data_IF_541355476227
#
_entry.id   IF_541355476227
#
_cell.length_a   1.000
_cell.length_b   1.000
_cell.length_c   1.000
_cell.angle_alpha   90.00
_cell.angle_beta   90.00
_cell.angle_gamma   90.00
#
_symmetry.space_group_name_H-M   'P 1'
#
loop_
_entity.id
_entity.type
_entity.pdbx_description
1 polymer ?
#
# COMPACT_ATOMS: atom_id res chain seq x y z
N UNK A 1 70.17 49.63 -10.31
CA UNK A 1 68.67 50.70 -10.62
C UNK A 1 67.37 48.60 -10.80
N UNK A 2 67.47 48.65 -9.44
CA UNK A 2 66.69 47.75 -8.70
C UNK A 2 65.03 47.31 -9.19
N UNK A 3 64.61 46.50 -9.72
CA UNK A 3 63.06 45.81 -9.37
C UNK A 3 63.28 44.96 -9.20
N UNK A 4 62.00 44.23 -7.97
CA UNK A 4 62.25 43.39 -7.39
C UNK A 4 61.20 42.57 -7.93
N UNK A 5 60.86 41.20 -7.85
CA UNK A 5 59.54 40.26 -8.48
C UNK A 5 58.91 40.08 -6.96
N UNK A 6 57.70 40.78 -7.15
CA UNK A 6 56.51 40.21 -5.93
C UNK A 6 56.31 38.85 -6.01
N UNK A 7 56.73 38.05 -5.05
CA UNK A 7 56.19 36.58 -4.60
C UNK A 7 54.94 36.61 -4.47
N UNK A 8 53.91 35.34 -5.25
CA UNK A 8 53.03 34.61 -4.91
C UNK A 8 52.54 33.85 -4.20
N UNK A 9 51.90 33.50 -3.34
CA UNK A 9 51.78 32.83 -2.31
C UNK A 9 50.56 31.43 -2.58
N UNK A 10 51.82 30.21 -2.44
CA UNK A 10 50.98 29.29 -2.99
C UNK A 10 49.60 28.73 -1.73
N UNK A 11 48.54 28.85 -2.71
CA UNK A 11 46.96 28.64 -1.29
C UNK A 11 47.62 27.03 -1.40
N UNK A 12 47.52 26.18 -0.38
CA UNK A 12 47.79 25.10 0.36
C UNK A 12 46.29 24.35 -0.01
N UNK A 13 46.15 23.33 -0.73
CA UNK A 13 44.90 22.72 -0.94
C UNK A 13 44.98 21.89 0.46
N UNK A 14 43.55 22.23 1.48
CA UNK A 14 43.40 21.25 2.24
C UNK A 14 42.01 20.08 1.81
N UNK A 15 43.27 19.29 1.90
CA UNK A 15 42.69 17.95 1.56
C UNK A 15 41.18 17.47 2.74
N UNK A 16 40.19 18.26 2.52
CA UNK A 16 39.12 17.72 3.06
C UNK A 16 38.66 16.13 2.91
N UNK A 17 39.14 15.35 4.86
CA UNK A 17 38.76 14.19 4.31
C UNK A 17 37.36 14.15 4.90
N UNK A 18 36.38 13.49 3.95
CA UNK A 18 35.07 13.03 4.26
C UNK A 18 34.81 12.73 5.58
N UNK A 19 33.84 13.24 6.15
CA UNK A 19 33.65 13.15 7.82
C UNK A 19 32.82 12.21 7.30
N UNK A 20 33.50 11.12 8.11
CA UNK A 20 32.71 9.97 8.36
C UNK A 20 31.60 9.69 9.18
N UNK A 21 30.66 8.88 7.93
CA UNK A 21 29.03 9.19 8.76
C UNK A 21 29.22 8.01 9.94
N UNK A 22 28.67 8.45 10.96
CA UNK A 22 28.71 7.99 12.19
C UNK A 22 27.98 6.71 12.00
N UNK A 23 28.39 5.46 12.12
CA UNK A 23 27.89 4.23 12.18
C UNK A 23 26.85 3.97 13.22
N UNK A 24 25.81 4.00 12.42
CA UNK A 24 24.49 3.90 13.14
C UNK A 24 24.69 2.68 14.23
N UNK A 25 24.57 2.92 15.58
CA UNK A 25 24.45 1.90 16.66
C UNK A 25 22.90 0.95 16.57
N UNK A 26 23.48 -0.49 16.79
CA UNK A 26 21.78 -0.87 16.95
C UNK A 26 21.39 -0.40 18.01
N UNK A 27 19.70 -0.39 17.40
CA UNK A 27 18.72 -0.66 18.65
C UNK A 27 18.02 1.16 18.65
N UNK A 28 17.51 1.40 17.79
CA UNK A 28 16.30 2.50 17.78
C UNK A 28 14.69 2.11 17.14
N UNK A 29 13.98 1.07 17.37
CA UNK A 29 12.98 0.46 17.54
C UNK A 29 12.21 2.02 16.72
N UNK A 30 12.50 2.88 17.37
CA UNK A 30 11.61 4.03 16.82
C UNK A 30 12.10 4.37 15.62
N UNK A 31 11.50 5.28 14.28
CA UNK A 31 12.20 5.86 13.33
C UNK A 31 12.76 7.18 14.03
N UNK A 32 13.39 7.70 13.47
CA UNK A 32 14.11 8.81 13.48
C UNK A 32 13.43 10.01 13.29
N UNK A 33 12.54 10.30 12.13
CA UNK A 33 11.89 11.09 12.07
C UNK A 33 10.64 11.22 12.98
N UNK A 34 9.90 12.22 13.32
CA UNK A 34 9.44 12.43 14.06
C UNK A 34 7.79 12.15 13.24
N UNK A 35 7.36 12.97 11.99
CA UNK A 35 6.68 12.76 11.47
C UNK A 35 6.37 11.67 11.17
N UNK A 36 7.13 10.31 10.73
CA UNK A 36 7.25 9.27 10.17
C UNK A 36 6.64 8.62 11.75
N UNK A 37 6.95 9.07 13.19
CA UNK A 37 6.63 8.25 14.44
C UNK A 37 4.98 8.46 14.50
N UNK A 38 4.72 9.83 14.36
CA UNK A 38 3.46 10.39 14.37
C UNK A 38 2.50 9.41 13.69
N UNK A 39 2.56 9.46 12.01
CA UNK A 39 1.87 8.46 11.30
C UNK A 39 2.00 6.68 11.75
N UNK A 40 3.15 6.21 12.14
CA UNK A 40 3.20 4.95 13.16
C UNK A 40 2.46 5.02 14.22
N UNK A 41 2.51 5.78 14.89
CA UNK A 41 0.93 5.29 16.50
C UNK A 41 -0.02 5.35 15.67
N UNK A 42 -0.53 5.98 14.45
CA UNK A 42 -1.71 6.61 13.77
C UNK A 42 -2.08 5.00 13.17
N UNK A 43 -1.25 4.31 12.49
CA UNK A 43 -1.29 3.43 12.07
C UNK A 43 -1.31 2.22 12.87
N UNK A 44 -0.67 2.05 13.91
CA UNK A 44 -0.62 1.41 14.79
C UNK A 44 -1.50 0.76 14.92
N UNK A 45 -2.53 1.77 16.04
CA UNK A 45 -3.80 2.30 16.58
C UNK A 45 -4.81 1.37 16.02
N UNK A 46 -5.01 2.42 14.21
CA UNK A 46 -6.00 1.86 13.18
C UNK A 46 -5.97 0.39 13.03
N UNK A 47 -4.61 -0.24 12.54
CA UNK A 47 -4.44 -1.28 11.77
C UNK A 47 -4.66 -2.31 13.31
N UNK A 48 -4.29 -2.19 14.64
CA UNK A 48 -4.57 -3.04 15.85
C UNK A 48 -6.39 -2.93 15.77
N UNK A 49 -7.23 -1.99 16.04
CA UNK A 49 -8.81 -2.02 15.68
C UNK A 49 -9.32 -3.15 14.07
N UNK A 50 -8.49 -2.78 13.46
CA UNK A 50 -8.57 -3.77 11.98
C UNK A 50 -8.71 -4.66 11.71
N UNK A 51 -7.30 -5.55 12.45
CA UNK A 51 -7.27 -6.50 13.11
C UNK A 51 -8.58 -7.26 13.63
N UNK A 52 -8.49 -6.68 14.76
CA UNK A 52 -9.71 -7.50 15.93
C UNK A 52 -10.74 -7.33 15.02
N UNK A 53 -11.30 -6.52 13.85
CA UNK A 53 -12.50 -6.49 13.84
C UNK A 53 -12.31 -7.62 12.53
N UNK A 54 -11.16 -7.61 11.31
CA UNK A 54 -11.16 -9.00 10.87
C UNK A 54 -11.39 -10.20 11.23
N UNK A 55 -10.78 -10.77 12.52
CA UNK A 55 -10.70 -11.64 13.40
C UNK A 55 -12.21 -12.11 13.60
N UNK A 56 -13.20 -10.88 13.62
CA UNK A 56 -14.42 -11.30 14.10
C UNK A 56 -15.38 -11.66 13.39
N UNK A 57 -15.58 -10.85 12.26
CA UNK A 57 -15.99 -9.85 11.14
C UNK A 57 -17.64 -11.21 10.51
N UNK A 58 -16.71 -12.25 10.03
CA UNK A 58 -17.41 -13.17 9.66
C UNK A 58 -18.63 -13.81 10.24
N UNK A 59 -17.92 -13.95 11.65
CA UNK A 59 -18.62 -14.60 12.68
C UNK A 59 -19.82 -13.27 13.07
N UNK A 60 -19.19 -12.05 13.15
CA UNK A 60 -20.16 -11.12 13.76
C UNK A 60 -21.38 -11.44 12.49
N UNK A 61 -21.18 -11.07 11.38
CA UNK A 61 -22.06 -11.10 10.16
C UNK A 61 -23.19 -12.44 10.17
N UNK A 62 -22.52 -13.57 10.24
CA UNK A 62 -23.39 -14.78 10.39
C UNK A 62 -24.17 -14.90 11.60
N UNK A 63 -23.44 -14.72 12.70
CA UNK A 63 -23.98 -15.14 14.25
C UNK A 63 -25.01 -14.30 14.82
N UNK A 64 -24.62 -12.79 14.35
CA UNK A 64 -25.22 -12.01 15.08
C UNK A 64 -26.33 -11.01 14.31
N UNK A 65 -25.64 -10.73 13.07
CA UNK A 65 -26.74 -9.97 11.66
C UNK A 65 -27.27 -11.68 11.23
N UNK A 66 -27.43 -12.30 11.62
CA UNK A 66 -27.92 -13.59 10.65
C UNK A 66 -27.46 -14.05 8.99
N UNK A 67 -26.52 -13.16 8.64
CA UNK A 67 -26.82 -13.42 7.58
C UNK A 67 -26.07 -14.71 6.82
N UNK A 68 -26.44 -15.17 5.46
CA UNK A 68 -26.25 -16.69 5.32
C UNK A 68 -24.94 -16.39 4.83
N UNK A 69 -24.37 -17.59 4.22
CA UNK A 69 -22.30 -17.06 3.81
C UNK A 69 -22.52 -16.72 2.39
N UNK A 70 -23.42 -17.28 1.60
CA UNK A 70 -24.14 -16.47 0.30
C UNK A 70 -24.17 -14.78 0.20
N UNK A 71 -25.16 -14.48 0.93
CA UNK A 71 -25.67 -13.06 1.03
C UNK A 71 -24.24 -12.20 1.83
N UNK A 72 -23.49 -13.02 2.80
CA UNK A 72 -22.33 -12.29 3.20
C UNK A 72 -20.94 -11.93 1.88
N UNK A 73 -20.56 -13.26 1.27
CA UNK A 73 -20.33 -13.03 0.12
C UNK A 73 -20.48 -12.23 -0.88
N UNK A 74 -22.21 -12.00 -1.53
CA UNK A 74 -22.32 -11.04 -1.84
C UNK A 74 -22.09 -9.36 -2.44
N UNK A 75 -22.99 -9.55 -0.41
CA UNK A 75 -22.13 -7.90 0.05
C UNK A 75 -20.94 -7.34 -0.28
N UNK A 76 -20.12 -8.47 0.03
CA UNK A 76 -18.79 -8.33 0.72
C UNK A 76 -18.17 -7.66 -1.10
N UNK A 77 -18.30 -8.79 -2.13
CA UNK A 77 -18.44 -8.20 -3.31
C UNK A 77 -18.92 -7.09 -4.11
N UNK A 78 -19.60 -6.54 -3.86
CA UNK A 78 -20.55 -5.28 -4.13
C UNK A 78 -19.73 -4.26 -3.19
N UNK A 79 -19.43 -4.61 -2.30
CA UNK A 79 -18.72 -3.60 -1.26
C UNK A 79 -17.26 -3.46 -1.74
N UNK A 80 -17.02 -4.13 -2.22
CA UNK A 80 -15.17 -4.51 -3.23
C UNK A 80 -15.32 -3.50 -4.30
N UNK A 81 -16.53 -3.63 -5.12
CA UNK A 81 -16.45 -3.05 -6.04
C UNK A 81 -16.82 -1.51 -6.09
N UNK A 82 -17.63 -1.09 -5.06
CA UNK A 82 -17.57 0.48 -4.24
C UNK A 82 -16.28 0.82 -4.39
N UNK A 83 -15.97 0.09 -3.60
CA UNK A 83 -14.47 0.86 -3.06
C UNK A 83 -13.39 0.88 -4.19
N UNK A 84 -13.23 0.01 -5.51
CA UNK A 84 -12.46 0.04 -6.33
C UNK A 84 -13.30 1.66 -6.85
N UNK A 85 -14.07 1.98 -6.94
CA UNK A 85 -14.77 2.84 -7.93
C UNK A 85 -14.05 4.22 -6.61
N UNK A 86 -14.38 3.84 -5.53
CA UNK A 86 -14.32 5.20 -4.81
C UNK A 86 -12.66 5.66 -4.68
N UNK A 87 -11.71 4.67 -4.54
CA UNK A 87 -10.34 5.66 -4.88
C UNK A 87 -10.10 6.59 -6.03
N UNK A 88 -10.73 6.43 -7.34
CA UNK A 88 -10.31 7.50 -7.82
C UNK A 88 -11.30 9.10 -7.58
N UNK A 89 -12.34 9.39 -7.38
CA UNK A 89 -13.20 10.18 -6.60
C UNK A 89 -12.57 11.02 -5.77
N UNK A 90 -11.79 9.91 -4.60
CA UNK A 90 -11.25 10.24 -3.58
C UNK A 90 -10.05 11.07 -3.49
N UNK A 91 -9.03 10.51 -4.70
CA UNK A 91 -7.89 11.16 -4.76
C UNK A 91 -8.15 12.41 -5.47
N UNK A 92 -9.25 12.22 -6.32
CA UNK A 92 -9.38 13.84 -7.06
C UNK A 92 -9.83 14.73 -5.80
N UNK A 93 -10.69 14.54 -4.73
CA UNK A 93 -11.33 15.40 -3.94
C UNK A 93 -10.42 15.89 -2.81
N UNK A 94 -9.31 14.69 -2.37
CA UNK A 94 -7.57 15.33 -1.97
C UNK A 94 -7.55 16.65 -2.93
N UNK A 95 -7.19 16.37 -4.14
CA UNK A 95 -6.49 17.40 -5.14
C UNK A 95 -7.31 18.79 -5.28
N UNK A 96 -8.53 18.94 -5.04
CA UNK A 96 -10.09 20.24 -4.88
C UNK A 96 -9.85 20.65 -3.35
N UNK A 97 -10.20 19.72 -2.50
CA UNK A 97 -10.63 20.29 -0.82
C UNK A 97 -9.52 20.07 -0.25
N UNK A 98 -8.08 19.52 -0.27
CA UNK A 98 -7.13 19.51 0.36
C UNK A 98 -6.72 18.34 0.95
N UNK A 99 -5.95 17.11 0.79
CA UNK A 99 -5.35 16.17 1.33
C UNK A 99 -6.27 15.79 3.02
N UNK A 100 -5.70 16.60 3.79
CA UNK A 100 -5.92 16.63 5.35
C UNK A 100 -7.96 16.55 5.06
N UNK A 101 -8.32 17.03 4.82
CA UNK A 101 -10.03 17.60 4.80
C UNK A 101 -10.35 16.51 4.46
N UNK A 102 -10.71 15.55 3.26
CA UNK A 102 -10.82 14.65 2.80
C UNK A 102 -10.45 13.77 3.47
N UNK A 103 -9.36 13.05 4.44
CA UNK A 103 -9.13 12.34 5.15
C UNK A 103 -9.66 12.14 5.96
N UNK A 104 -9.72 13.26 6.51
CA UNK A 104 -10.87 13.21 7.91
C UNK A 104 -12.32 12.95 7.98
N UNK A 105 -12.39 13.34 6.97
CA UNK A 105 -13.91 13.03 6.57
C UNK A 105 -14.50 11.49 6.79
N UNK A 106 -13.62 11.02 5.55
CA UNK A 106 -13.27 9.50 5.23
C UNK A 106 -13.34 8.61 6.13
N UNK A 107 -11.95 9.01 7.05
CA UNK A 107 -11.79 8.07 8.31
C UNK A 107 -12.86 8.42 9.00
N UNK A 108 -13.63 9.21 9.43
CA UNK A 108 -14.96 9.26 9.98
C UNK A 108 -16.38 9.11 9.65
N UNK A 109 -15.91 8.80 8.61
CA UNK A 109 -17.51 8.08 7.86
C UNK A 109 -17.01 6.41 8.37
N UNK A 110 -15.57 5.80 8.23
CA UNK A 110 -14.97 4.55 8.22
C UNK A 110 -15.81 4.57 9.79
N UNK A 111 -15.55 5.17 10.92
CA UNK A 111 -15.93 5.09 12.14
C UNK A 111 -17.22 5.02 12.43
N UNK A 112 -18.02 5.51 11.74
CA UNK A 112 -19.37 6.26 11.57
C UNK A 112 -20.44 4.79 11.24
N UNK A 113 -19.52 4.31 10.25
CA UNK A 113 -20.01 3.54 9.38
C UNK A 113 -19.77 2.05 10.17
N UNK A 114 -18.83 1.77 10.53
CA UNK A 114 -18.01 0.62 11.15
C UNK A 114 -18.90 0.68 12.43
N UNK A 115 -19.11 1.70 13.78
CA UNK A 115 -19.92 1.85 14.53
C UNK A 115 -21.82 1.35 13.98
N UNK A 116 -22.35 2.00 12.59
CA UNK A 116 -23.38 1.39 12.11
C UNK A 116 -23.58 0.14 12.35
N UNK A 117 -22.91 -0.61 12.20
CA UNK A 117 -23.36 -2.39 11.54
C UNK A 117 -23.28 -3.11 13.12
N UNK A 118 -22.88 -2.27 13.95
CA UNK A 118 -23.96 -2.53 15.54
C UNK A 118 -25.40 -2.56 15.39
N UNK A 119 -25.79 -1.31 15.07
CA UNK A 119 -27.27 -1.43 14.32
C UNK A 119 -28.03 -1.93 13.20
N UNK A 120 -27.33 -2.69 12.46
CA UNK A 120 -27.76 -2.79 11.48
C UNK A 120 -29.02 -4.25 11.32
N UNK A 121 -29.79 -3.82 11.07
CA UNK A 121 -30.61 -5.31 10.51
C UNK A 121 -31.04 -5.82 9.32
N UNK A 122 -30.91 -6.79 8.73
CA UNK A 122 -31.48 -7.11 7.30
C UNK A 122 -30.11 -6.96 6.88
N UNK A 123 -30.48 -7.80 5.25
CA UNK A 123 -29.40 -7.75 4.31
C UNK A 123 -29.04 -6.62 3.51
N UNK A 124 -30.43 -6.11 3.47
CA UNK A 124 -30.18 -4.49 2.25
C UNK A 124 -29.18 -3.51 3.08
N UNK A 125 -29.74 -3.40 4.40
CA UNK A 125 -28.86 -2.37 5.28
C UNK A 125 -27.62 -2.73 5.34
N UNK A 126 -27.47 -4.10 5.29
CA UNK A 126 -26.06 -4.45 5.66
C UNK A 126 -25.02 -4.26 4.14
N UNK A 127 -25.52 -4.64 3.38
CA UNK A 127 -25.06 -4.01 1.47
C UNK A 127 -25.00 -2.60 1.78
N UNK A 128 -25.57 -1.65 2.01
CA UNK A 128 -25.37 -0.65 1.63
C UNK A 128 -24.41 -0.01 2.52
N UNK A 129 -24.69 -0.68 3.66
CA UNK A 129 -23.50 -0.23 4.78
C UNK A 129 -22.09 -0.54 4.75
N UNK A 130 -22.12 -1.99 4.24
CA UNK A 130 -20.99 -2.30 3.50
C UNK A 130 -20.82 -1.41 2.62
N UNK A 131 -20.92 -1.04 1.66
CA UNK A 131 -20.28 -0.30 0.34
C UNK A 131 -20.07 1.20 0.51
N UNK A 132 -21.06 1.66 1.53
CA UNK A 132 -20.61 2.88 2.22
C UNK A 132 -19.11 2.75 3.18
N UNK A 133 -18.84 1.95 3.91
CA UNK A 133 -17.25 1.67 4.37
C UNK A 133 -16.32 1.30 3.92
N UNK A 134 -16.68 0.17 2.87
CA UNK A 134 -15.41 -0.13 1.72
C UNK A 134 -14.75 0.73 0.92
N UNK A 135 -15.66 2.22 0.45
CA UNK A 135 -15.57 3.37 -0.42
C UNK A 135 -15.26 4.28 0.51
N UNK A 136 -15.36 4.25 1.55
CA UNK A 136 -14.64 5.29 2.87
C UNK A 136 -13.41 4.81 3.17
N UNK A 137 -13.24 3.40 3.51
CA UNK A 137 -11.85 2.89 3.31
C UNK A 137 -10.93 2.95 2.12
N UNK A 138 -11.34 2.44 1.04
CA UNK A 138 -10.44 2.38 -0.22
C UNK A 138 -9.89 3.80 -0.63
N UNK A 139 -10.58 4.47 -0.56
CA UNK A 139 -10.86 5.97 -0.53
C UNK A 139 -9.44 6.84 0.51
N UNK A 140 -9.73 6.69 1.85
CA UNK A 140 -9.01 7.37 2.24
C UNK A 140 -7.91 6.26 2.58
N UNK A 141 -7.18 5.44 1.81
CA UNK A 141 -6.23 4.70 1.40
C UNK A 141 -5.37 5.20 0.54
N UNK A 142 -6.59 5.68 -0.62
CA UNK A 142 -5.88 6.53 -1.34
C UNK A 142 -5.27 7.82 -1.16
N UNK A 143 -6.30 8.38 -0.51
CA UNK A 143 -5.99 10.07 0.07
C UNK A 143 -4.58 10.34 1.25
N UNK A 144 -4.92 9.07 1.69
CA UNK A 144 -3.30 8.63 2.80
C UNK A 144 -2.23 8.45 2.19
N UNK A 145 -1.72 7.52 1.32
CA UNK A 145 -0.83 7.84 -0.07
C UNK A 145 -0.90 8.80 -0.54
N UNK A 146 -1.58 9.36 -0.93
CA UNK A 146 -1.17 10.87 -1.36
C UNK A 146 -1.04 11.91 -0.32
N UNK A 147 -1.06 11.75 1.20
CA UNK A 147 -0.77 12.25 1.96
C UNK A 147 0.81 11.70 2.58
N UNK A 148 0.95 10.92 2.62
CA UNK A 148 2.72 10.21 2.19
C UNK A 148 3.53 10.83 1.29
N UNK A 149 3.14 11.30 0.41
CA UNK A 149 3.61 11.67 -0.56
C UNK A 149 3.97 13.40 -0.65
N UNK A 150 3.20 14.09 -0.31
CA UNK A 150 3.22 15.42 0.48
C UNK A 150 3.98 15.54 1.87
N UNK A 151 3.58 14.84 2.43
CA UNK A 151 4.76 14.62 3.69
C UNK A 151 6.10 14.21 4.12
N UNK A 152 6.05 13.20 3.52
CA UNK A 152 7.68 12.69 3.81
C UNK A 152 8.49 13.24 2.72
N UNK A 153 9.46 13.73 2.52
CA UNK A 153 10.52 14.26 2.49
C UNK A 153 11.19 13.03 0.89
N UNK A 154 11.33 13.61 -0.29
CA UNK A 154 11.15 12.30 -1.59
C UNK A 154 12.32 11.27 -1.43
N UNK A 155 13.47 11.76 -0.46
CA UNK A 155 14.45 11.05 -0.25
C UNK A 155 14.10 9.76 0.53
N UNK A 156 13.33 10.23 1.15
CA UNK A 156 12.91 9.13 3.03
C UNK A 156 11.50 8.54 2.60
N UNK A 157 10.90 8.85 1.08
CA UNK A 157 9.26 8.69 1.25
C UNK A 157 8.79 7.47 0.97
N UNK A 158 10.04 6.29 0.10
CA UNK A 158 9.71 4.91 -0.13
C UNK A 158 10.16 4.01 1.31
N UNK A 159 11.25 4.87 2.18
CA UNK A 159 11.90 4.00 3.56
C UNK A 159 10.65 4.29 4.76
N UNK A 160 10.09 5.01 4.65
CA UNK A 160 9.64 5.83 5.61
C UNK A 160 8.18 4.78 5.56
N UNK A 161 7.30 4.93 3.98
CA UNK A 161 6.14 3.82 3.53
C UNK A 161 6.62 2.49 3.84
N UNK A 162 7.92 1.73 3.52
CA UNK A 162 8.38 0.80 4.12
C UNK A 162 8.28 0.27 5.44
N UNK A 163 8.24 1.38 6.60
CA UNK A 163 8.61 1.10 7.98
C UNK A 163 6.79 1.02 8.51
N UNK A 164 6.18 2.29 7.61
CA UNK A 164 4.87 1.39 8.14
C UNK A 164 3.85 1.06 7.56
N UNK A 165 4.61 -0.23 6.52
CA UNK A 165 4.38 -1.57 6.72
C UNK A 165 4.37 -2.26 7.30
N UNK A 166 5.54 -2.54 7.96
CA UNK A 166 5.70 -2.73 8.85
C UNK A 166 5.03 -2.83 10.31
N UNK A 167 4.84 -1.57 10.79
CA UNK A 167 3.70 -1.04 11.61
C UNK A 167 2.11 -1.40 11.52
N UNK A 168 2.21 -1.52 10.44
CA UNK A 168 0.69 -2.00 9.82
C UNK A 168 0.61 -4.09 10.39
N UNK A 169 1.80 -4.54 9.55
CA UNK A 169 1.73 -5.64 9.96
C UNK A 169 1.70 -6.24 11.44
N UNK A 170 2.58 -5.69 11.99
CA UNK A 170 2.43 -5.63 13.69
C UNK A 170 0.86 -5.31 14.49
N UNK A 171 0.73 -4.34 14.15
CA UNK A 171 -0.70 -3.62 14.37
C UNK A 171 -1.94 -4.63 14.09
N UNK A 172 -1.90 -5.74 12.44
CA UNK A 172 -2.67 -6.25 12.23
C UNK A 172 -2.66 -7.70 13.30
N UNK A 173 -1.34 -8.26 13.58
CA UNK A 173 -0.83 -9.71 13.93
C UNK A 173 -1.58 -9.40 15.47
N UNK A 174 -1.33 -7.90 16.12
CA UNK A 174 -1.62 -8.17 17.57
C UNK A 174 -3.24 -7.65 17.50
N UNK A 175 -3.99 -7.01 16.78
CA UNK A 175 -5.48 -6.80 16.58
C UNK A 175 -6.12 -8.30 16.66
N UNK A 176 -5.38 -9.05 15.24
CA UNK A 176 -6.43 -10.40 14.92
C UNK A 176 -5.81 -11.34 16.69
N UNK A 177 -4.12 -11.24 17.16
CA UNK A 177 -4.66 -12.05 18.15
C UNK A 177 -6.00 -11.16 19.42
N UNK A 178 -6.05 -10.53 19.32
CA UNK A 178 -7.20 -9.72 20.61
C UNK A 178 -8.32 -10.36 19.79
N UNK A 179 -8.74 -10.69 19.14
CA UNK A 179 -9.57 -11.25 18.23
C UNK A 179 -9.76 -12.46 18.49
N UNK A 180 -8.35 -13.24 18.49
CA UNK A 180 -8.91 -14.55 19.16
C UNK A 180 -9.70 -14.97 20.37
N UNK A 181 -9.52 -14.24 21.17
CA UNK A 181 -9.59 -13.72 22.72
C UNK A 181 -11.62 -13.61 22.35
N UNK A 182 -11.32 -12.79 21.65
CA UNK A 182 -13.26 -12.56 21.68
C UNK A 182 -13.99 -13.71 20.91
N UNK A 183 -13.16 -13.73 20.43
CA UNK A 183 -13.69 -15.67 19.54
C UNK A 183 -14.32 -16.96 20.67
N UNK A 184 -13.48 -16.67 21.48
CA UNK A 184 -13.42 -17.54 22.57
C UNK A 184 -14.61 -17.65 23.52
N UNK A 185 -14.41 -15.96 23.97
CA UNK A 185 -15.67 -15.66 25.15
C UNK A 185 -16.94 -16.02 23.99
N UNK A 186 -17.03 -16.23 22.81
CA UNK A 186 -18.30 -16.24 22.01
C UNK A 186 -19.89 -15.81 22.47
N UNK A 187 -19.64 -14.45 22.78
CA UNK A 187 -20.76 -13.70 22.85
C UNK A 187 -21.17 -12.53 22.01
N UNK A 188 -22.41 -11.95 21.69
CA UNK A 188 -23.12 -11.06 20.95
C UNK A 188 -22.22 -9.84 21.56
N UNK A 189 -22.42 -9.42 22.84
CA UNK A 189 -21.70 -8.46 23.34
C UNK A 189 -20.04 -8.07 23.14
N UNK A 190 -19.40 -9.15 22.95
CA UNK A 190 -17.93 -9.45 22.85
C UNK A 190 -17.57 -9.23 21.63
N UNK A 191 -18.38 -9.66 20.67
CA UNK A 191 -18.66 -9.42 18.89
C UNK A 191 -18.53 -7.73 18.54
N UNK A 192 -20.15 -7.31 19.30
CA UNK A 192 -20.14 -6.39 19.18
C UNK A 192 -19.11 -4.88 19.94
N UNK A 193 -18.71 -5.46 21.12
CA UNK A 193 -16.86 -4.85 21.58
C UNK A 193 -16.42 -4.39 20.66
N UNK A 194 -15.60 -5.49 20.13
CA UNK A 194 -14.76 -5.50 19.09
C UNK A 194 -15.29 -4.79 17.72
N UNK A 195 -15.89 -4.41 17.36
CA UNK A 195 -16.74 -4.11 16.09
C UNK A 195 -16.68 -2.31 16.51
N UNK A 196 -17.09 -1.63 18.02
CA UNK A 196 -17.05 -0.32 18.57
C UNK A 196 -16.07 -0.39 18.49
N UNK A 197 -15.08 -1.19 19.10
CA UNK A 197 -13.27 -0.87 19.38
C UNK A 197 -12.68 -0.43 18.33
N UNK A 198 -13.01 -1.11 17.17
CA UNK A 198 -12.34 -0.63 15.85
C UNK A 198 -13.16 0.44 15.33
N UNK A 199 -14.64 0.95 15.27
CA UNK A 199 -15.10 2.09 15.22
C UNK A 199 -14.50 3.25 16.08
N UNK A 200 -14.07 2.74 17.05
CA UNK A 200 -13.75 4.21 17.97
C UNK A 200 -11.58 4.06 17.65
N UNK A 201 -11.36 3.28 17.27
CA UNK A 201 -10.00 3.49 16.27
C UNK A 201 -10.18 3.86 15.38
N UNK A 202 -10.80 4.22 14.19
CA UNK A 202 -11.11 5.30 13.32
C UNK A 202 -11.33 6.91 13.94
N UNK A 203 -12.31 6.97 14.93
CA UNK A 203 -12.58 8.17 15.20
C UNK A 203 -11.78 8.62 16.22
N UNK A 204 -10.50 8.10 16.92
CA UNK A 204 -9.46 8.89 17.05
C UNK A 204 -8.23 8.79 16.19
N UNK A 205 -8.08 8.14 15.04
CA UNK A 205 -7.39 8.23 14.08
C UNK A 205 -7.86 9.56 13.27
N UNK A 206 -9.18 9.99 12.58
CA UNK A 206 -9.57 11.32 12.57
C UNK A 206 -9.59 12.15 13.02
N UNK A 207 -9.42 12.12 14.48
CA UNK A 207 -9.63 13.30 14.89
C UNK A 207 -7.82 13.89 14.96
N UNK A 208 -6.47 12.68 14.88
CA UNK A 208 -5.29 12.75 14.92
C UNK A 208 -5.19 12.95 13.70
N UNK A 209 -5.51 12.70 12.66
CA UNK A 209 -5.39 13.17 10.85
C UNK A 209 -5.80 14.79 11.29
N UNK A 210 -6.60 14.99 11.91
CA UNK A 210 -7.26 16.32 11.88
C UNK A 210 -5.59 17.44 12.67
N UNK A 211 -5.29 16.91 13.07
CA UNK A 211 -3.87 17.62 13.91
C UNK A 211 -2.46 17.59 13.50
N UNK A 212 -2.80 17.05 12.10
CA UNK A 212 -1.28 17.05 11.68
C UNK A 212 -1.47 18.18 10.33
N UNK A 213 -0.43 18.92 10.77
CA UNK A 213 0.44 20.30 9.92
C UNK A 213 0.69 19.75 8.87
N UNK A 214 0.15 20.45 7.95
CA UNK A 214 0.91 19.28 6.95
C UNK A 214 1.48 21.35 6.27
N UNK A 215 3.37 21.24 6.44
CA UNK A 215 3.48 22.77 5.97
C UNK A 215 3.46 23.28 4.47
N UNK A 216 2.43 24.01 4.02
CA UNK A 216 2.75 24.60 2.76
C UNK A 216 3.93 24.92 2.29
N UNK A 217 4.05 24.36 1.55
CA UNK A 217 5.41 24.61 0.30
C UNK A 217 5.31 26.45 0.66
N UNK A 218 6.81 27.41 0.79
CA UNK A 218 7.07 28.68 1.18
C UNK A 218 6.76 28.95 -0.72
N UNK A 219 6.02 29.70 -0.34
CA UNK A 219 5.18 30.28 -1.69
C UNK A 219 4.09 30.01 -2.96
N UNK A 220 3.40 28.95 -1.94
CA UNK A 220 2.12 28.70 -2.26
C UNK A 220 1.35 30.11 -1.88
N UNK A 221 0.46 30.75 -2.79
CA UNK A 221 -0.28 32.25 -2.48
C UNK A 221 -1.00 31.93 -1.23
N UNK A 222 -1.60 32.59 -0.54
CA UNK A 222 -2.33 32.68 0.48
C UNK A 222 -4.12 32.69 0.16
N UNK A 223 -4.68 31.61 0.21
CA UNK A 223 -6.11 31.68 -0.03
C UNK A 223 -6.80 33.47 0.04
N UNK A 224 -7.68 32.99 -0.43
CA UNK A 224 -8.59 34.80 -0.50
C UNK A 224 -8.95 34.79 0.87
N UNK A 225 -8.10 35.65 1.71
CA UNK A 225 -8.43 37.07 2.17
C UNK A 225 -9.24 38.02 1.84
N UNK A 226 -10.64 37.73 2.26
CA UNK A 226 -11.70 39.04 1.83
C UNK A 226 -10.96 40.50 1.77
N UNK A 227 -10.83 40.82 0.75
CA UNK A 227 -10.60 42.14 0.87
C UNK A 227 -9.92 42.98 -0.74
N UNK A 228 -10.07 43.36 -1.51
CA UNK A 228 -9.54 44.05 -2.42
C UNK A 228 -8.93 44.12 -3.52
N UNK A 229 -9.01 44.38 -4.67
CA UNK A 229 -9.27 44.94 -5.83
C UNK A 229 -8.40 43.96 -6.95
N UNK A 230 -8.52 44.15 -8.33
CA UNK A 230 -7.89 43.56 -9.07
C UNK A 230 -6.48 43.81 -9.67
N UNK A 231 -5.65 42.92 -9.72
CA UNK A 231 -4.48 43.52 -10.74
C UNK A 231 -3.88 42.08 -11.24
N UNK A 232 -4.48 41.65 -12.37
CA UNK A 232 -3.85 40.93 -13.72
C UNK A 232 -2.41 41.10 -14.03
N UNK A 233 -1.74 40.00 -13.67
CA UNK A 233 -0.59 40.07 -14.62
C UNK A 233 -0.87 38.52 -15.28
N UNK A 234 -0.30 38.44 -16.77
CA UNK A 234 -0.02 36.67 -17.09
C UNK A 234 0.78 36.21 -16.95
N UNK A 235 0.70 34.90 -16.35
CA UNK A 235 1.78 33.91 -16.56
C UNK A 235 2.24 33.45 -14.88
N UNK A 236 1.50 32.77 -14.34
CA UNK A 236 1.93 31.52 -14.08
C UNK A 236 0.81 30.21 -13.26
N UNK A 237 0.38 29.15 -13.97
CA UNK A 237 -0.62 28.40 -13.80
C UNK A 237 -0.80 28.34 -12.45
N UNK A 238 -1.86 28.66 -11.62
CA UNK A 238 -2.40 27.76 -10.11
C UNK A 238 -2.68 26.66 -10.49
N UNK A 239 -2.55 25.66 -9.81
CA UNK A 239 -3.45 24.36 -9.99
C UNK A 239 -4.70 24.47 -10.31
N UNK A 240 -5.51 24.54 -11.28
CA UNK A 240 -6.80 24.53 -11.62
C UNK A 240 -7.29 23.03 -11.34
N UNK A 241 -7.73 23.36 -9.87
CA UNK A 241 -8.88 22.31 -9.99
C UNK A 241 -9.89 22.32 -10.90
N UNK A 242 -9.54 21.86 -12.03
CA UNK A 242 -10.62 21.96 -12.95
C UNK A 242 -10.97 20.54 -13.36
N UNK A 243 -12.63 20.84 -13.60
CA UNK A 243 -13.79 20.04 -14.38
C UNK A 243 -13.18 18.76 -15.23
N UNK A 244 -11.77 19.27 -16.23
CA UNK A 244 -11.40 18.76 -16.60
C UNK A 244 -10.68 16.67 -16.09
N UNK A 245 -10.88 15.76 -17.41
CA UNK A 245 -10.89 13.98 -17.27
C UNK A 245 -9.33 13.85 -16.00
N UNK A 246 -9.90 12.93 -15.59
CA UNK A 246 -8.53 12.55 -14.66
C UNK A 246 -7.30 12.86 -15.39
N UNK A 247 -6.29 13.49 -15.15
CA UNK A 247 -4.66 13.04 -15.88
C UNK A 247 -3.86 12.11 -15.93
N UNK A 248 -3.89 11.05 -14.52
CA UNK A 248 -3.55 9.63 -14.25
C UNK A 248 -4.25 8.77 -15.22
N UNK A 249 -5.41 8.94 -15.54
CA UNK A 249 -6.32 8.32 -16.53
C UNK A 249 -5.77 8.58 -18.11
N UNK A 250 -5.70 9.45 -18.38
CA UNK A 250 -4.60 9.86 -20.04
C UNK A 250 -3.31 9.40 -19.64
N UNK A 251 -2.34 9.38 -18.64
CA UNK A 251 -1.28 8.99 -18.54
C UNK A 251 -0.67 7.63 -18.95
N UNK A 252 -0.80 7.25 -20.04
CA UNK A 252 -0.22 5.35 -20.31
C UNK A 252 0.95 5.01 -19.89
N UNK A 253 1.32 5.29 -19.80
CA UNK A 253 2.92 5.09 -19.02
C UNK A 253 2.61 4.60 -17.88
N UNK A 254 2.19 5.65 -16.47
CA UNK A 254 1.35 5.22 -15.55
C UNK A 254 0.66 4.39 -15.34
N UNK A 255 -0.48 4.47 -16.09
CA UNK A 255 -1.63 2.86 -16.14
C UNK A 255 -1.18 1.48 -16.54
N UNK A 256 -0.01 1.92 -17.46
CA UNK A 256 0.78 0.49 -17.63
C UNK A 256 1.47 0.02 -16.19
N UNK A 257 2.66 1.06 -15.63
CA UNK A 257 2.43 0.81 -14.34
C UNK A 257 2.06 0.48 -13.53
N UNK A 258 0.78 0.75 -13.48
CA UNK A 258 -0.12 0.84 -12.17
C UNK A 258 -0.95 -0.52 -12.43
N UNK A 259 -1.27 -0.98 -13.97
CA UNK A 259 -1.45 -2.83 -14.10
C UNK A 259 -0.64 -3.69 -13.77
N UNK A 260 0.80 -3.47 -14.06
CA UNK A 260 1.81 -4.53 -13.76
C UNK A 260 2.12 -4.75 -12.04
N UNK A 261 2.19 -3.17 -11.79
CA UNK A 261 1.65 -3.58 -9.77
C UNK A 261 1.18 -3.88 -9.39
N UNK A 262 -0.57 -3.85 -10.31
CA UNK A 262 -1.78 -4.77 -9.56
C UNK A 262 -1.63 -5.69 -9.54
N UNK A 263 -1.20 -6.71 -11.09
CA UNK A 263 -0.27 -8.30 -11.01
C UNK A 263 0.62 -8.37 -10.28
N UNK A 264 1.47 -7.74 -10.12
CA UNK A 264 2.25 -8.26 -8.56
C UNK A 264 2.10 -8.39 -7.52
N UNK A 265 0.20 -7.42 -7.13
CA UNK A 265 -0.17 -7.54 -5.71
C UNK A 265 -0.88 -9.07 -5.68
N UNK A 266 -1.56 -9.46 -6.89
CA UNK A 266 -1.56 -10.53 -6.59
C UNK A 266 -1.29 -12.42 -5.73
N UNK A 267 -0.15 -11.48 -5.77
CA UNK A 267 0.91 -12.27 -4.71
C UNK A 267 0.40 -12.42 -3.14
N UNK A 268 -0.77 -11.75 -2.75
CA UNK A 268 -1.15 -11.58 -1.41
C UNK A 268 -2.62 -12.49 -1.63
N UNK A 269 -3.20 -12.99 -2.63
CA UNK A 269 -4.48 -13.39 -2.55
C UNK A 269 -3.66 -14.61 -2.68
N UNK A 270 -2.52 -14.93 -3.47
CA UNK A 270 -1.54 -16.54 -3.50
C UNK A 270 -1.14 -16.75 -1.87
N UNK A 271 -0.61 -15.72 -1.22
CA UNK A 271 -0.12 -15.71 0.09
C UNK A 271 -1.79 -16.49 0.93
N UNK A 272 -2.79 -15.21 0.87
CA UNK A 272 -4.06 -16.03 2.02
C UNK A 272 -4.95 -16.52 1.52
N UNK A 273 -4.93 -16.87 0.06
CA UNK A 273 -5.95 -17.91 -0.52
C UNK A 273 -5.39 -19.13 -0.76
N UNK A 274 -4.49 -19.04 -2.09
CA UNK A 274 -4.06 -20.48 -2.60
C UNK A 274 -2.88 -20.91 -2.42
N UNK A 275 -2.23 -20.70 -1.20
CA UNK A 275 -0.80 -21.23 -0.14
C UNK A 275 -2.16 -22.55 0.81
N UNK A 276 -2.91 -22.07 1.22
CA UNK A 276 -3.49 -22.54 1.99
C UNK A 276 -4.71 -23.78 1.74
N UNK A 277 -5.25 -22.98 0.98
CA UNK A 277 -5.46 -24.61 0.35
C UNK A 277 -5.24 -25.40 -0.88
N UNK A 278 -3.97 -24.73 -1.10
CA UNK A 278 -3.24 -25.71 -2.06
C UNK A 278 -2.89 -26.59 -0.72
N UNK A 279 -2.11 -26.18 0.60
CA UNK A 279 -1.44 -27.26 1.39
C UNK A 279 -3.12 -28.26 2.10
N UNK A 280 -3.94 -27.53 2.43
CA UNK A 280 -4.65 -28.33 2.64
C UNK A 280 -5.61 -29.66 1.60
N UNK A 281 -5.02 -29.12 0.75
CA UNK A 281 -6.10 -30.03 -0.71
C UNK A 281 -5.26 -30.78 -1.67
N UNK A 282 -4.21 -29.86 -1.49
CA UNK A 282 -3.04 -30.88 -2.78
C UNK A 282 -1.44 -31.54 -2.22
N UNK A 283 -1.46 -31.55 -0.89
CA UNK A 283 -0.03 -31.36 0.02
C UNK A 283 -0.37 -32.51 1.10
N UNK A 284 0.32 -33.52 1.48
CA UNK A 284 -0.15 -34.14 2.60
C UNK A 284 1.18 -33.37 3.58
N UNK A 285 1.47 -32.18 3.94
CA UNK A 285 1.77 -31.27 4.30
C UNK A 285 0.83 -30.90 5.92
N UNK A 286 1.39 -31.05 7.60
CA UNK A 286 0.99 -31.01 8.07
C UNK A 286 -0.53 -29.49 8.19
N UNK A 287 -1.35 -29.60 8.60
CA UNK A 287 -1.77 -28.17 8.60
C UNK A 287 -1.88 -27.23 9.25
N UNK A 288 -0.90 -27.28 9.94
CA UNK A 288 0.21 -26.57 11.07
C UNK A 288 1.13 -25.47 10.28
N UNK A 289 1.28 -25.88 9.20
CA UNK A 289 2.04 -25.56 8.09
C UNK A 289 1.44 -24.17 7.74
N UNK A 290 -0.02 -24.09 7.69
CA UNK A 290 -0.42 -22.85 6.85
C UNK A 290 -0.63 -21.76 8.12
N UNK A 291 -0.37 -21.99 9.59
CA UNK A 291 -0.41 -20.77 10.31
C UNK A 291 1.54 -20.52 10.09
N UNK A 292 2.26 -21.14 9.92
CA UNK A 292 4.01 -21.37 9.83
C UNK A 292 3.88 -20.77 8.38
N UNK A 293 2.85 -20.79 7.33
CA UNK A 293 3.58 -19.80 6.29
C UNK A 293 3.46 -18.29 6.35
N UNK A 294 2.31 -17.78 7.57
CA UNK A 294 2.33 -16.45 8.08
C UNK A 294 3.36 -15.90 8.60
N UNK A 295 3.53 -16.93 9.39
CA UNK A 295 4.92 -16.63 10.98
C UNK A 295 6.39 -16.15 10.01
N UNK A 296 6.43 -17.30 8.90
CA UNK A 296 7.61 -16.72 8.07
C UNK A 296 7.76 -15.47 7.24
N UNK A 297 6.21 -15.22 6.30
CA UNK A 297 6.02 -14.55 5.61
C UNK A 297 6.45 -13.37 6.39
N UNK A 298 5.83 -13.22 7.93
CA UNK A 298 5.66 -11.70 8.63
C UNK A 298 6.95 -11.31 8.86
N UNK A 299 7.81 -12.21 9.68
CA UNK A 299 9.28 -12.42 10.21
C UNK A 299 9.70 -12.31 8.93
N UNK A 300 9.82 -12.57 7.67
CA UNK A 300 11.11 -12.38 6.45
C UNK A 300 10.53 -10.91 5.88
N UNK A 301 8.97 -9.88 6.09
CA UNK A 301 8.71 -8.64 5.77
C UNK A 301 8.99 -7.80 6.23
N UNK A 302 8.75 -8.06 7.84
CA UNK A 302 9.33 -7.41 9.39
C UNK A 302 10.96 -7.25 8.98
N UNK A 303 11.40 -8.33 9.01
CA UNK A 303 13.10 -7.91 8.69
C UNK A 303 13.65 -7.28 7.67
N UNK A 304 13.16 -7.59 6.51
CA UNK A 304 14.07 -7.19 5.27
C UNK A 304 12.54 -5.64 4.40
N UNK A 305 11.80 -5.45 4.66
CA UNK A 305 10.96 -4.65 4.26
C UNK A 305 11.70 -2.93 4.11
N UNK A 306 12.60 -2.83 5.05
CA UNK A 306 13.03 -1.44 5.12
C UNK A 306 14.17 -1.58 4.57
N UNK A 307 15.17 -2.99 4.35
CA UNK A 307 16.32 -2.86 3.58
C UNK A 307 16.38 -2.63 2.06
N UNK A 308 14.91 -3.55 1.56
CA UNK A 308 14.62 -3.69 0.47
C UNK A 308 14.46 -2.21 -0.36
N UNK A 309 14.41 -1.20 0.36
CA UNK A 309 14.00 0.39 -0.18
C UNK A 309 15.42 0.86 -0.55
N UNK A 310 16.21 0.13 -0.06
CA UNK A 310 17.97 0.94 -0.33
C UNK A 310 17.93 0.42 -1.73
N UNK A 311 18.24 1.71 -2.52
CA UNK A 311 18.41 1.62 -4.20
C UNK A 311 17.30 1.54 -4.78
N UNK A 312 16.19 2.13 -4.67
CA UNK A 312 14.90 1.85 -5.23
C UNK A 312 15.00 3.92 -6.08
N UNK A 313 16.19 4.47 -5.40
CA UNK A 313 15.57 6.13 -5.76
C UNK A 313 15.45 6.54 -6.89
N UNK A 314 15.70 5.81 -7.73
CA UNK A 314 15.85 5.52 -8.79
C UNK A 314 14.71 5.33 -9.97
N UNK A 315 13.90 5.64 -10.52
CA UNK A 315 12.70 4.72 -11.48
C UNK A 315 13.25 3.35 -11.78
N UNK A 316 14.37 3.05 -13.03
CA UNK A 316 15.38 2.31 -13.32
C UNK A 316 15.26 1.27 -12.16
N UNK A 317 16.45 1.79 -11.38
CA UNK A 317 16.45 1.01 -9.76
C UNK A 317 15.05 0.21 -9.40
N UNK A 318 14.10 1.34 -9.16
CA UNK A 318 12.79 0.30 -8.89
C UNK A 318 11.99 -0.33 -10.00
N UNK A 319 12.05 -0.30 -11.04
CA UNK A 319 11.62 -1.06 -11.86
C UNK A 319 13.02 -2.73 -12.11
N UNK A 320 14.10 -2.27 -11.84
CA UNK A 320 14.68 -4.15 -11.58
C UNK A 320 14.22 -4.35 -10.52
N UNK A 321 13.94 -3.23 -9.24
CA UNK A 321 13.32 -4.46 -8.00
C UNK A 321 12.08 -4.84 -8.30
N UNK A 322 10.94 -4.37 -9.27
CA UNK A 322 10.17 -4.79 -9.39
C UNK A 322 10.12 -6.46 -10.36
N UNK A 323 11.08 -6.08 -11.11
CA UNK A 323 11.58 -7.49 -12.13
C UNK A 323 12.03 -8.47 -11.31
N UNK A 324 12.64 -8.27 -10.24
CA UNK A 324 13.83 -8.84 -9.42
C UNK A 324 12.59 -9.70 -8.51
N UNK A 325 11.78 -8.88 -8.13
CA UNK A 325 10.24 -9.51 -7.11
C UNK A 325 9.55 -9.96 -7.76
N UNK A 326 8.88 -9.66 -9.27
CA UNK A 326 8.32 -10.73 -10.19
C UNK A 326 8.90 -12.44 -10.24
N UNK A 327 10.27 -12.27 -10.84
CA UNK A 327 11.54 -13.64 -10.80
C UNK A 327 10.55 -14.35 -9.20
N UNK A 328 11.17 -13.84 -8.27
CA UNK A 328 11.42 -14.16 -7.18
C UNK A 328 9.40 -14.67 -6.84
N UNK A 329 8.66 -14.06 -6.67
CA UNK A 329 7.07 -14.70 -7.17
C UNK A 329 7.18 -15.87 -8.34
N UNK A 330 7.65 -15.74 -9.44
CA UNK A 330 7.23 -16.62 -10.16
C UNK A 330 8.15 -17.92 -9.76
N UNK A 331 9.48 -17.91 -9.04
CA UNK A 331 9.87 -19.33 -8.51
C UNK A 331 9.28 -19.43 -7.45
N UNK A 332 8.73 -18.99 -6.51
CA UNK A 332 7.98 -19.01 -5.02
C UNK A 332 6.66 -20.38 -5.72
N UNK A 333 5.80 -19.55 -6.77
CA UNK A 333 5.21 -20.30 -7.44
C UNK A 333 5.47 -21.73 -7.66
N UNK A 334 6.18 -21.93 -8.61
CA UNK A 334 7.16 -23.25 -9.06
C UNK A 334 7.48 -23.87 -7.63
N UNK A 335 8.08 -23.46 -6.43
CA UNK A 335 8.86 -24.27 -5.53
C UNK A 335 7.26 -24.81 -4.92
N UNK A 336 6.36 -24.37 -4.68
CA UNK A 336 5.17 -24.27 -3.87
C UNK A 336 4.16 -25.48 -4.84
N UNK A 337 4.44 -25.29 -6.49
CA UNK A 337 3.85 -26.38 -6.93
C UNK A 337 4.37 -27.76 -6.78
N UNK A 338 5.85 -27.84 -7.08
CA UNK A 338 6.58 -28.93 -6.09
C UNK A 338 6.14 -29.92 -4.81
N UNK A 339 5.71 -29.10 -3.92
CA UNK A 339 4.98 -29.47 -2.79
C UNK A 339 4.23 -30.53 -2.74
N UNK A 340 3.50 -30.97 -4.19
CA UNK A 340 2.79 -31.95 -4.43
C UNK A 340 2.90 -33.42 -4.72
N UNK A 341 2.61 -34.48 -3.59
CA UNK A 341 2.94 -35.38 -4.01
C UNK A 341 4.12 -36.07 -2.95
N UNK A 342 4.73 -34.98 -2.24
CA UNK A 342 5.84 -34.87 -1.60
C UNK A 342 5.01 -35.65 -0.04
N UNK A 343 6.50 -36.48 0.93
CA UNK A 343 5.97 -36.90 2.27
C UNK A 343 5.56 -35.65 2.60
N UNK A 344 5.04 -35.84 4.01
CA UNK A 344 5.13 -34.71 4.94
C UNK A 344 5.47 -33.62 5.27
N UNK A 345 6.53 -34.32 6.25
CA UNK A 345 8.03 -32.81 6.35
C UNK A 345 8.63 -32.78 5.38
N UNK A 346 8.80 -33.59 3.67
CA UNK A 346 9.41 -32.57 2.57
C UNK A 346 8.05 -31.58 2.08
N UNK A 347 7.39 -32.04 2.05
CA UNK A 347 6.48 -30.49 1.88
C UNK A 347 6.08 -29.79 2.55
N UNK A 348 5.88 -29.90 3.84
CA UNK A 348 6.18 -28.85 4.57
C UNK A 348 7.51 -27.69 4.85
N UNK A 349 8.83 -28.51 4.36
CA UNK A 349 9.89 -28.11 4.26
C UNK A 349 9.64 -27.27 2.84
N UNK A 350 9.19 -27.63 1.66
CA UNK A 350 9.29 -26.38 0.55
C UNK A 350 8.26 -25.50 0.22
N UNK A 351 7.30 -25.78 0.88
CA UNK A 351 6.15 -24.94 1.09
C UNK A 351 6.84 -23.64 1.86
N UNK A 352 7.21 -24.11 2.97
CA UNK A 352 7.71 -22.45 4.20
C UNK A 352 9.29 -21.96 3.15
N UNK A 353 10.04 -22.88 2.19
CA UNK A 353 10.65 -22.39 1.10
C UNK A 353 10.02 -21.37 -0.14
N UNK A 354 9.16 -21.63 -0.02
CA UNK A 354 8.27 -20.94 -1.45
C UNK A 354 8.00 -19.93 -0.75
N UNK A 355 7.08 -19.89 0.69
CA UNK A 355 7.00 -18.70 1.31
C UNK A 355 8.16 -17.78 1.46
N UNK A 356 9.37 -18.42 1.91
CA UNK A 356 10.34 -17.20 2.10
C UNK A 356 10.73 -16.70 0.51
N UNK A 357 10.40 -17.38 -0.55
CA UNK A 357 10.79 -16.80 -1.87
C UNK A 357 10.07 -15.68 -2.20
N UNK A 358 8.63 -16.08 -1.43
CA UNK A 358 7.23 -14.74 -2.00
C UNK A 358 7.59 -13.92 -1.12
N UNK A 359 8.01 -14.35 0.38
CA UNK A 359 8.16 -12.79 1.06
C UNK A 359 9.59 -12.05 0.56
N UNK A 360 10.18 -12.79 0.22
CA UNK A 360 11.72 -11.65 -1.12
C UNK A 360 10.74 -10.99 -2.12
N UNK A 361 10.14 -11.39 -3.42
CA UNK A 361 9.34 -11.10 -3.94
C UNK A 361 8.61 -9.84 -3.60
N UNK A 362 7.76 -10.23 -2.62
CA UNK A 362 6.68 -9.41 -1.62
C UNK A 362 7.87 -8.02 -1.82
N UNK A 363 8.46 -8.30 -0.76
CA UNK A 363 9.38 -6.85 -0.51
C UNK A 363 9.96 -5.80 -1.04
N UNK A 364 10.73 -6.88 -2.14
CA UNK A 364 11.43 -6.36 -3.30
C UNK A 364 10.08 -4.98 -4.47
N UNK A 365 9.28 -6.27 -4.76
CA UNK A 365 7.84 -5.66 -5.77
C UNK A 365 7.30 -4.55 -5.29
N UNK A 366 7.00 -4.17 -3.84
CA UNK A 366 6.01 -3.41 -2.94
C UNK A 366 7.20 -1.87 -2.96
N UNK A 367 8.57 -2.25 -2.72
CA UNK A 367 9.53 -1.56 -2.93
C UNK A 367 9.61 -0.37 -3.97
N UNK A 368 9.84 -1.47 -4.95
CA UNK A 368 9.87 -0.99 -6.40
C UNK A 368 8.39 -0.12 -6.84
N UNK A 369 7.16 -0.45 -6.54
CA UNK A 369 5.92 -0.41 -6.73
C UNK A 369 5.67 1.22 -6.30
N UNK A 370 6.28 0.93 -5.18
CA UNK A 370 5.85 2.69 -3.91
C UNK A 370 6.52 4.04 -4.86
N UNK A 371 8.14 2.84 -5.49
CA UNK A 371 8.72 4.40 -5.34
C UNK A 371 8.09 4.81 -7.15
N UNK A 372 7.86 3.80 -7.78
CA UNK A 372 7.45 3.86 -9.36
C UNK A 372 5.93 4.70 -9.12
N UNK A 373 5.10 4.77 -8.33
CA UNK A 373 3.92 5.04 -8.24
C UNK A 373 3.97 6.52 -8.00
N UNK A 374 5.20 6.82 -6.97
CA UNK A 374 5.50 8.18 -6.30
C UNK A 374 6.27 8.99 -7.66
N UNK A 375 7.14 8.39 -7.93
CA UNK A 375 8.24 9.10 -9.44
C UNK A 375 7.42 9.50 -10.67
N UNK A 376 6.30 8.61 -10.73
CA UNK A 376 5.90 8.80 -12.06
C UNK A 376 4.69 10.13 -11.73
N UNK A 377 4.04 9.86 -10.85
CA UNK A 377 2.67 10.93 -10.41
C UNK A 377 3.39 12.49 -10.68
N UNK A 378 2.28 12.95 -11.80
CA UNK A 378 2.57 14.79 -12.12
C UNK A 378 2.35 15.20 -10.94
N UNK A 379 3.51 16.31 -10.99
CA UNK A 379 3.10 17.41 -9.68
C UNK A 379 1.77 18.28 -9.58
N UNK A 380 1.33 18.40 -8.52
CA UNK A 380 0.02 19.10 -8.33
C UNK A 380 -1.25 18.07 -8.15
N UNK A 381 -0.85 17.12 -8.86
CA UNK A 381 -1.99 15.75 -8.89
C UNK A 381 -1.71 14.79 -7.90
N UNK A 382 -0.87 14.89 -6.72
CA UNK A 382 -0.83 13.77 -6.00
C UNK A 382 -1.95 12.53 -5.74
N UNK A 383 -2.81 13.00 -5.28
CA UNK A 383 -4.07 12.63 -5.05
C UNK A 383 -4.77 11.87 -6.42
N UNK A 384 -4.91 12.55 -7.24
CA UNK A 384 -5.08 11.46 -8.87
C UNK A 384 -4.58 10.54 -9.32
N UNK A 385 -3.17 10.70 -9.14
CA UNK A 385 -2.43 9.34 -9.47
C UNK A 385 -2.24 8.35 -8.28
N UNK A 386 -2.37 8.69 -6.99
CA UNK A 386 -2.58 8.16 -5.92
C UNK A 386 -3.84 7.10 -5.97
N UNK A 387 -4.96 7.66 -6.39
CA UNK A 387 -6.37 7.11 -6.49
C UNK A 387 -6.39 6.23 -7.52
N UNK A 388 -5.66 6.21 -8.51
CA UNK A 388 -5.61 5.28 -9.58
C UNK A 388 -4.84 4.43 -9.36
N UNK A 389 -3.69 4.60 -8.93
CA UNK A 389 -2.68 3.27 -8.52
C UNK A 389 -3.44 2.47 -7.18
N UNK A 390 -3.83 3.32 -6.37
CA UNK A 390 -5.20 2.45 -4.90
C UNK A 390 -6.06 2.08 -5.75
N UNK A 391 -6.78 2.11 -6.71
CA UNK A 391 -7.81 1.36 -7.30
C UNK A 391 -7.42 0.19 -8.09
N UNK A 392 -6.10 0.46 -8.67
CA UNK A 392 -5.33 -0.79 -9.11
C UNK A 392 -5.39 -2.18 -8.24
N UNK A 393 -4.30 -1.61 -7.05
CA UNK A 393 -4.56 -2.42 -6.08
C UNK A 393 -5.29 -3.06 -5.52
N UNK A 394 -6.39 -2.48 -5.33
CA UNK A 394 -7.71 -3.01 -4.98
C UNK A 394 -8.55 -3.54 -5.68
N UNK A 395 -8.22 -3.28 -7.11
CA UNK A 395 -9.35 -4.41 -8.00
C UNK A 395 -8.43 -5.80 -7.90
N UNK A 396 -7.62 -5.81 -7.68
CA UNK A 396 -5.80 -7.29 -7.72
C UNK A 396 -6.40 -7.76 -5.89
N UNK A 397 -6.98 -6.77 -5.42
CA UNK A 397 -7.09 -7.86 -3.70
C UNK A 397 -8.52 -7.98 -3.95
N UNK A 398 -9.13 -7.43 -5.06
CA UNK A 398 -10.76 -8.07 -4.86
C UNK A 398 -10.88 -9.29 -5.94
N UNK A 399 -10.13 -9.26 -6.94
CA UNK A 399 -10.19 -10.20 -8.36
C UNK A 399 -9.13 -11.55 -7.42
N UNK A 400 -8.42 -11.12 -7.16
CA UNK A 400 -7.43 -12.42 -7.03
C UNK A 400 -7.62 -13.44 -5.95
N UNK A 401 -8.13 -13.72 -4.98
CA UNK A 401 -8.60 -14.90 -4.31
C UNK A 401 -9.58 -15.65 -5.54
N UNK A 402 -10.52 -15.28 -6.37
CA UNK A 402 -10.79 -16.40 -7.54
C UNK A 402 -10.02 -16.56 -8.49
N UNK A 403 -9.21 -15.83 -8.91
CA UNK A 403 -8.25 -16.12 -9.89
C UNK A 403 -7.58 -17.06 -9.83
N UNK A 404 -6.55 -16.09 -8.06
CA UNK A 404 -5.39 -17.51 -7.76
C UNK A 404 -5.89 -18.89 -6.90
N UNK A 405 -7.90 -19.03 -6.80
CA UNK A 405 -8.06 -20.14 -5.92
C UNK A 405 -8.26 -20.99 -7.36
N UNK A 406 -8.85 -20.74 -8.41
CA UNK A 406 -8.93 -21.29 -9.48
C UNK A 406 -8.07 -21.81 -10.46
N UNK A 407 -6.97 -20.86 -10.36
CA UNK A 407 -6.14 -21.41 -11.34
C UNK A 407 -4.75 -22.38 -9.97
N UNK A 408 -4.99 -22.09 -8.82
CA UNK A 408 -4.48 -22.95 -8.33
C UNK A 408 -5.01 -24.46 -7.99
N UNK A 409 -5.86 -24.76 -7.77
CA UNK A 409 -7.17 -26.02 -7.45
C UNK A 409 -7.35 -26.24 -8.52
N UNK A 410 -7.59 -25.20 -9.29
CA UNK A 410 -8.78 -26.18 -11.27
C UNK A 410 -7.74 -26.58 -11.90
N UNK A 411 -6.61 -26.30 -11.93
CA UNK A 411 -5.33 -26.36 -13.23
C UNK A 411 -4.10 -27.19 -12.24
N UNK A 412 -4.08 -27.20 -10.44
CA UNK A 412 -2.65 -27.76 -10.22
C UNK A 412 -1.27 -27.25 -10.67
N UNK A 413 -0.51 -28.27 -10.90
CA UNK A 413 0.88 -27.63 -11.18
C UNK A 413 0.88 -26.44 -12.29
N UNK A 414 -0.05 -26.99 -13.52
CA UNK A 414 -0.12 -26.14 -14.66
C UNK A 414 -0.66 -24.67 -14.03
N UNK A 415 -1.80 -24.51 -13.10
CA UNK A 415 -1.96 -23.19 -12.50
C UNK A 415 -0.90 -22.58 -11.59
N UNK A 416 0.11 -23.22 -10.57
CA UNK A 416 1.50 -22.46 -10.51
C UNK A 416 2.02 -22.02 -11.29
N UNK A 417 2.24 -22.57 -12.48
CA UNK A 417 3.42 -22.33 -13.75
C UNK A 417 2.55 -21.20 -14.42
N UNK A 418 1.83 -21.05 -14.70
CA UNK A 418 1.25 -19.62 -15.08
C UNK A 418 0.84 -18.76 -14.44
N UNK A 419 0.97 -19.20 -12.98
CA UNK A 419 0.66 -17.81 -12.13
C UNK A 419 2.64 -17.50 -11.82
N UNK A 420 2.96 -18.54 -12.11
CA UNK A 420 4.83 -17.64 -12.00
C UNK A 420 5.20 -17.50 -13.31
N UNK A 421 4.50 -17.71 -14.48
CA UNK A 421 4.66 -16.69 -15.48
C UNK A 421 4.38 -14.95 -15.74
N UNK A 422 2.74 -15.40 -15.28
CA UNK A 422 2.17 -14.03 -14.93
C UNK A 422 3.14 -12.66 -14.03
N UNK A 423 3.39 -13.23 -12.64
CA UNK A 423 4.31 -12.62 -11.82
C UNK A 423 5.68 -11.98 -13.20
N UNK A 424 6.15 -13.24 -13.31
CA UNK A 424 7.57 -13.34 -14.13
C UNK A 424 7.49 -11.74 -15.28
N UNK A 425 6.46 -12.27 -16.10
CA UNK A 425 6.17 -10.85 -16.94
C UNK A 425 5.93 -9.94 -17.05
N UNK A 426 4.84 -9.72 -15.81
CA UNK A 426 4.43 -8.32 -15.26
C UNK A 426 6.03 -7.57 -14.62
N UNK A 427 6.55 -8.37 -13.16
CA UNK A 427 8.24 -7.69 -13.02
C UNK A 427 8.61 -7.29 -14.11
N UNK A 428 8.99 -8.54 -15.48
CA UNK A 428 10.27 -7.82 -16.89
C UNK A 428 9.16 -6.58 -17.25
N UNK A 429 8.23 -6.80 -17.32
CA UNK A 429 7.74 -5.81 -18.36
C UNK A 429 7.89 -4.13 -16.92
N UNK A 430 7.90 -4.16 -16.39
CA UNK A 430 8.10 -2.62 -15.71
C UNK A 430 8.77 -1.86 -15.99
N UNK A 431 10.42 -2.47 -16.64
CA UNK A 431 11.18 -1.67 -16.88
C UNK A 431 11.12 -1.19 -18.46
N UNK A 432 10.69 -1.98 -19.35
CA UNK A 432 10.30 -1.07 -20.79
C UNK A 432 9.00 0.26 -20.22
N UNK A 433 7.78 -0.43 -19.27
CA UNK A 433 7.08 0.55 -18.86
C UNK A 433 7.63 1.98 -18.37
N UNK A 434 8.88 1.93 -17.84
CA UNK A 434 9.47 2.86 -16.98
C UNK A 434 10.15 3.85 -18.22
N UNK A 435 10.94 3.35 -19.13
CA UNK A 435 11.61 3.33 -20.31
C UNK A 435 10.64 4.44 -21.21
N UNK A 436 9.09 3.68 -21.20
CA UNK A 436 8.16 4.28 -21.72
C UNK A 436 7.76 5.85 -21.58
N UNK A 437 7.63 5.91 -20.10
CA UNK A 437 7.58 6.72 -19.41
C UNK A 437 8.11 8.39 -19.20
N UNK A 438 10.05 7.77 -18.91
CA UNK A 438 10.70 8.46 -19.47
C UNK A 438 10.90 8.94 -20.72
N UNK A 439 10.68 8.42 -21.97
CA UNK A 439 10.80 9.07 -23.32
C UNK A 439 9.90 10.21 -23.48
N UNK A 440 8.54 10.01 -23.19
CA UNK A 440 7.36 10.67 -23.03
C UNK A 440 7.41 11.75 -22.30
N UNK A 441 8.01 11.79 -21.42
CA UNK A 441 8.18 13.31 -20.76
C UNK A 441 9.59 13.99 -21.14
N UNK A 442 10.45 13.32 -21.50
CA UNK A 442 11.60 14.40 -22.32
C UNK A 442 10.57 14.76 -23.59
N UNK A 443 10.01 14.21 -24.43
CA UNK A 443 9.53 14.25 -25.36
C UNK A 443 8.37 15.80 -25.09
N UNK A 444 7.97 15.84 -24.15
CA UNK A 444 7.23 16.77 -23.46
C UNK A 444 8.09 18.20 -23.43
N UNK A 445 9.00 18.05 -22.96
CA UNK A 445 10.11 18.98 -22.27
C UNK A 445 10.52 19.49 -23.76
N UNK A 446 11.05 18.50 -24.45
CA UNK A 446 11.33 19.18 -25.97
C UNK A 446 10.65 20.52 -26.77
N UNK A 447 8.97 19.92 -27.07
CA UNK A 447 8.04 20.81 -27.44
C UNK A 447 7.55 21.80 -26.65
N UNK A 448 8.06 22.17 -25.44
CA UNK A 448 8.02 23.28 -24.50
C UNK A 448 9.08 24.24 -24.67
N UNK A 449 10.39 23.55 -25.13
CA UNK A 449 11.72 24.12 -25.49
C UNK A 449 11.81 24.90 -26.53
N UNK A 450 11.34 23.79 -27.39
CA UNK A 450 11.09 25.04 -29.20
C UNK A 450 9.38 25.63 -29.51
#
# INVERSE_FOLDING_TARGET
>A
MTTTPTGVPAAMSESGTPAAVPARGPSRLLHPDPMVRRLARLTLLNCLGNGLSLAVAVLFFTRVLGLSAAQLGFGLTAAGLCGVAASIPAGRAADRWGIRRVLVVLVALEAVGTAGYALVHGYAAFVLLACAVTAADRGSSAVRNALYAEVLPADRRVAGRAYLRVVTNVGMCLGTALGAVVLQVDTRAAYVTAILLDALSFAVAAVLYGRIRIARPAGAPAGPEAGAGPQAGPGTGAPTGGRGPNPALRNGPFLAVTTLNAVLCLQFAMLEVGVPLWIVKETQAPRIVVAGTLVVNTVLVVALQVRATRGTDRPELAARACGRGGLLLAGSSVVLGLAHGLPAMAAAVVVLAGIALQALGEVLSQAGGWALGYDLAGEGAHGAYQGVFNAGTSAAMMIGPALVSTAVIGYGLAGWAVLGAVFAAAGLAMAPAVRWAARRSQGAAAVMAA
#
